data_IF_830474088905
#
_entry.id   IF_830474088905
#
_cell.length_a   1.000
_cell.length_b   1.000
_cell.length_c   1.000
_cell.angle_alpha   90.00
_cell.angle_beta   90.00
_cell.angle_gamma   90.00
#
_symmetry.space_group_name_H-M   'P 1'
#
loop_
_entity.id
_entity.type
_entity.pdbx_description
1 polymer ?
#
# COMPACT_ATOMS: atom_id res chain seq x y z
N UNK A 1 -23.25 6.72 -11.04
CA UNK A 1 -23.81 6.36 -9.53
C UNK A 1 -23.21 5.26 -8.67
N UNK A 2 -23.44 4.35 -9.33
CA UNK A 2 -23.09 2.93 -8.78
C UNK A 2 -21.61 2.62 -8.67
N UNK A 3 -20.63 3.27 -9.06
CA UNK A 3 -19.27 2.77 -8.55
C UNK A 3 -18.33 3.38 -7.30
N UNK A 4 -19.05 4.30 -6.47
CA UNK A 4 -19.34 4.81 -5.31
C UNK A 4 -18.93 3.58 -3.79
N UNK A 5 -20.04 3.04 -4.22
CA UNK A 5 -20.89 1.78 -3.32
C UNK A 5 -19.90 0.94 -3.01
N UNK A 6 -18.76 0.06 -4.30
CA UNK A 6 -18.38 -1.09 -4.57
C UNK A 6 -16.72 -0.83 -3.59
N UNK A 7 -16.46 0.87 -3.75
CA UNK A 7 -15.02 1.30 -2.48
C UNK A 7 -15.07 1.35 -1.29
N UNK A 8 -16.81 2.26 -0.83
CA UNK A 8 -16.66 2.03 0.85
C UNK A 8 -17.17 0.97 0.92
N UNK A 9 -17.66 -0.48 0.06
CA UNK A 9 -17.84 -1.81 1.06
C UNK A 9 -16.45 -2.62 1.71
N UNK A 10 -15.37 -1.98 0.42
CA UNK A 10 -14.40 -3.01 0.94
C UNK A 10 -13.65 -1.98 1.89
N UNK A 11 -13.72 -0.41 1.81
CA UNK A 11 -13.23 0.22 2.90
C UNK A 11 -13.68 -0.17 4.52
N UNK A 12 -14.81 -0.56 4.52
CA UNK A 12 -15.75 -0.81 5.89
C UNK A 12 -15.24 -2.01 6.42
N UNK A 13 -15.67 -3.27 5.28
CA UNK A 13 -15.60 -4.22 5.65
C UNK A 13 -14.70 -5.19 5.44
N UNK A 14 -13.32 -4.42 5.05
CA UNK A 14 -12.00 -5.59 4.91
C UNK A 14 -11.08 -5.09 6.25
N UNK A 15 -10.86 -5.54 7.43
CA UNK A 15 -9.45 -5.23 8.14
C UNK A 15 -8.31 -6.56 7.63
N UNK A 16 -7.38 -5.43 6.61
CA UNK A 16 -6.28 -6.12 5.85
C UNK A 16 -4.71 -5.64 7.12
N UNK A 17 -4.77 -4.53 7.58
CA UNK A 17 -3.73 -4.21 8.04
C UNK A 17 -4.47 -3.10 9.11
N UNK A 18 -3.63 -2.53 10.29
CA UNK A 18 -3.39 -1.37 10.86
C UNK A 18 -2.99 -0.35 10.25
N UNK A 19 -3.58 0.51 9.79
CA UNK A 19 -3.19 2.02 8.29
C UNK A 19 -3.37 3.29 8.65
N UNK A 20 -2.62 4.58 8.61
CA UNK A 20 -2.43 5.44 8.65
C UNK A 20 -3.87 6.14 8.46
N UNK A 21 -4.76 6.10 7.96
CA UNK A 21 -6.04 6.42 7.30
C UNK A 21 -5.70 7.72 6.74
N UNK A 22 -5.07 8.36 6.94
CA UNK A 22 -4.76 10.08 6.21
C UNK A 22 -3.37 10.11 5.69
N UNK A 23 -2.89 9.25 5.20
CA UNK A 23 -0.97 9.12 4.26
C UNK A 23 -1.25 10.07 3.10
N UNK A 24 -1.42 11.36 3.25
CA UNK A 24 -1.21 12.57 1.89
C UNK A 24 0.26 13.40 2.11
N UNK A 25 0.22 13.71 1.36
CA UNK A 25 1.42 14.60 1.37
C UNK A 25 1.96 15.44 2.46
N UNK A 26 1.02 16.54 2.85
CA UNK A 26 0.83 16.86 3.73
C UNK A 26 0.79 16.13 5.51
N UNK A 27 0.98 14.82 5.77
CA UNK A 27 1.17 13.87 6.68
C UNK A 27 2.71 13.54 6.59
N UNK A 28 3.36 13.68 6.05
CA UNK A 28 5.24 13.70 5.58
C UNK A 28 5.45 14.89 5.53
N UNK A 29 6.55 14.83 6.80
CA UNK A 29 7.26 15.82 6.64
C UNK A 29 9.19 15.17 6.55
N UNK A 30 9.75 15.36 5.19
CA UNK A 30 10.81 15.68 5.01
C UNK A 30 11.83 16.58 4.95
N UNK A 31 13.50 16.25 4.70
CA UNK A 31 14.91 17.07 4.85
C UNK A 31 15.45 16.05 4.05
N UNK A 32 16.31 16.95 3.27
CA UNK A 32 17.50 15.75 2.50
C UNK A 32 17.99 14.66 2.90
N UNK A 33 17.97 13.90 3.98
CA UNK A 33 18.42 13.11 4.83
C UNK A 33 17.26 11.99 5.72
N UNK A 34 16.38 12.78 6.18
CA UNK A 34 15.13 12.09 7.17
C UNK A 34 13.72 12.31 6.14
N UNK A 35 12.85 11.66 6.56
CA UNK A 35 11.41 11.00 6.14
C UNK A 35 10.41 10.52 7.44
N UNK A 36 9.75 11.59 7.80
CA UNK A 36 8.96 11.17 9.19
C UNK A 36 7.68 11.00 8.76
N UNK A 37 6.54 10.51 9.01
CA UNK A 37 5.19 9.95 8.58
C UNK A 37 4.46 10.59 10.18
N UNK A 38 3.78 11.69 10.09
CA UNK A 38 3.47 11.71 11.03
C UNK A 38 1.30 11.91 11.19
N UNK A 39 1.00 11.76 12.37
CA UNK A 39 -0.57 12.67 12.37
C UNK A 39 -1.55 10.87 12.20
N UNK A 40 -1.45 9.85 12.51
CA UNK A 40 -2.13 9.21 11.93
C UNK A 40 -3.62 8.71 13.36
N UNK A 41 -4.02 9.85 13.50
CA UNK A 41 -5.44 10.07 14.39
C UNK A 41 -6.57 9.41 13.85
N UNK A 42 -6.65 9.18 12.38
CA UNK A 42 -7.21 8.11 11.35
C UNK A 42 -7.00 6.61 11.38
N UNK A 43 -6.04 6.31 12.18
CA UNK A 43 -5.63 4.92 12.17
C UNK A 43 -6.64 3.94 12.61
N UNK A 44 -6.74 3.07 11.49
CA UNK A 44 -7.64 1.94 11.86
C UNK A 44 -7.70 0.55 11.11
N UNK A 45 -8.13 -0.39 11.84
CA UNK A 45 -8.01 -1.57 10.52
C UNK A 45 -8.87 -1.81 9.05
N UNK A 46 -8.07 -1.35 8.25
CA UNK A 46 -8.74 -1.14 7.28
C UNK A 46 -7.89 -1.97 5.48
N UNK A 47 -8.42 -1.88 4.65
CA UNK A 47 -7.67 -2.34 3.51
C UNK A 47 -6.28 -1.47 3.30
N UNK A 48 -4.87 -1.98 3.25
CA UNK A 48 -3.64 -1.66 3.03
C UNK A 48 -3.84 -0.72 2.23
N UNK A 49 -4.11 -1.04 0.73
CA UNK A 49 -4.10 -0.11 -0.46
C UNK A 49 -4.63 1.41 -0.35
N UNK A 50 -4.90 1.15 0.98
CA UNK A 50 -5.74 2.81 1.50
C UNK A 50 -4.59 3.71 1.23
N UNK A 51 -3.76 3.72 2.47
CA UNK A 51 -2.52 4.09 2.43
C UNK A 51 -1.86 4.78 1.32
N UNK A 52 -1.69 3.49 0.74
CA UNK A 52 -0.58 3.43 -0.79
C UNK A 52 -1.53 4.43 -1.49
N UNK A 53 -3.02 4.30 -1.73
CA UNK A 53 -3.39 5.15 -2.71
C UNK A 53 -3.54 6.68 -1.99
N UNK A 54 -3.40 6.65 -1.40
CA UNK A 54 -3.52 8.55 -0.84
C UNK A 54 -2.15 8.94 -0.85
N UNK A 55 -1.12 8.05 -0.85
CA UNK A 55 0.21 8.77 -0.88
C UNK A 55 0.30 9.33 -2.22
N UNK A 56 0.60 8.14 -3.17
CA UNK A 56 0.85 7.58 -4.60
C UNK A 56 -0.38 9.08 -5.44
N UNK A 57 -1.69 9.06 -4.89
CA UNK A 57 -2.38 10.06 -5.09
C UNK A 57 -2.65 11.27 -5.16
N UNK A 58 -1.93 11.72 -4.26
CA UNK A 58 -1.22 13.17 -3.62
C UNK A 58 0.09 13.19 -4.21
N UNK A 59 0.89 12.43 -4.75
CA UNK A 59 2.20 12.63 -5.84
C UNK A 59 1.31 12.92 -6.73
N UNK A 60 0.75 12.47 -7.58
CA UNK A 60 -0.02 12.50 -8.91
C UNK A 60 -0.92 13.98 -8.98
N UNK A 61 -1.41 14.03 -7.74
CA UNK A 61 -2.22 15.41 -7.63
C UNK A 61 -0.64 16.56 -8.03
N UNK A 62 0.30 16.28 -7.05
CA UNK A 62 1.56 17.23 -7.11
C UNK A 62 2.30 17.51 -8.76
N UNK A 63 2.19 16.21 -9.19
CA UNK A 63 2.79 16.22 -10.92
C UNK A 63 1.46 17.36 -12.16
N UNK A 64 0.56 17.42 -11.66
CA UNK A 64 -0.12 18.15 -12.40
C UNK A 64 -0.52 19.61 -11.69
N UNK A 65 0.00 19.45 -10.90
CA UNK A 65 -0.16 20.80 -9.92
C UNK A 65 1.03 21.80 -10.48
N UNK A 66 1.99 21.18 -11.05
CA UNK A 66 3.44 21.36 -11.20
C UNK A 66 3.37 22.91 -12.74
N UNK A 67 2.57 22.76 -13.62
CA UNK A 67 2.02 23.38 -14.73
C UNK A 67 1.46 24.94 -14.46
N UNK A 68 0.79 24.64 -13.13
CA UNK A 68 0.43 26.07 -12.67
C UNK A 68 1.19 26.64 -11.75
N UNK A 69 2.60 25.81 -11.71
CA UNK A 69 3.71 26.75 -10.76
C UNK A 69 4.75 26.40 -11.83
N UNK A 70 5.23 26.81 -13.12
CA UNK A 70 5.81 27.30 -13.99
C UNK A 70 5.77 29.04 -13.98
N UNK A 71 6.68 29.02 -14.40
CA UNK A 71 6.98 30.74 -14.46
C UNK A 71 8.42 31.11 -15.37
N UNK A 72 8.96 31.95 -15.73
CA UNK A 72 9.93 32.17 -16.84
C UNK A 72 11.41 31.85 -16.47
N UNK A 73 11.55 31.71 -15.34
CA UNK A 73 13.31 30.73 -14.38
C UNK A 73 13.05 29.78 -14.02
N UNK A 74 11.35 29.14 -14.27
CA UNK A 74 11.35 27.24 -13.89
C UNK A 74 10.36 26.87 -14.55
N UNK A 75 10.64 25.51 -15.90
CA UNK A 75 9.06 25.08 -16.22
C UNK A 75 8.81 24.05 -15.95
N UNK A 76 9.32 23.84 -14.90
CA UNK A 76 9.11 22.67 -14.31
C UNK A 76 8.74 21.40 -14.34
N UNK A 77 9.67 21.32 -15.87
CA UNK A 77 9.36 19.89 -16.23
C UNK A 77 10.60 18.70 -16.23
N UNK A 78 11.89 19.10 -15.59
CA UNK A 78 12.78 18.18 -14.66
C UNK A 78 11.90 17.87 -13.43
N UNK A 79 11.22 18.65 -12.36
CA UNK A 79 10.29 18.49 -11.32
C UNK A 79 9.55 17.50 -11.56
N UNK A 80 8.84 17.65 -12.50
CA UNK A 80 7.62 17.16 -13.22
C UNK A 80 8.17 15.24 -13.39
N UNK A 81 8.98 14.95 -13.80
CA UNK A 81 9.80 13.85 -14.26
C UNK A 81 10.72 13.39 -12.82
N UNK A 82 10.90 14.55 -12.30
CA UNK A 82 11.30 13.46 -10.63
C UNK A 82 9.90 13.22 -9.75
N UNK A 83 8.91 13.81 -9.74
CA UNK A 83 7.52 13.25 -9.24
C UNK A 83 6.91 12.22 -9.68
N UNK A 84 7.26 11.86 -10.97
CA UNK A 84 7.41 10.76 -11.87
C UNK A 84 8.24 9.55 -11.32
N UNK A 85 9.30 9.65 -11.24
CA UNK A 85 10.18 8.79 -11.24
C UNK A 85 9.84 8.27 -9.54
N UNK A 86 9.42 9.28 -8.53
CA UNK A 86 9.00 9.39 -7.24
C UNK A 86 8.12 8.31 -7.07
N UNK A 87 7.20 8.35 -7.61
CA UNK A 87 5.85 7.38 -7.64
C UNK A 87 6.13 6.10 -8.08
N UNK A 88 7.09 5.61 -9.59
CA UNK A 88 7.38 4.12 -9.74
C UNK A 88 8.34 3.94 -8.59
N UNK A 89 9.42 4.75 -7.97
CA UNK A 89 10.75 3.60 -7.32
C UNK A 89 9.55 4.05 -5.75
N UNK A 90 8.86 4.59 -5.36
CA UNK A 90 7.63 4.33 -4.42
C UNK A 90 7.39 2.80 -4.61
N UNK A 91 6.83 2.71 -5.46
CA UNK A 91 5.67 1.55 -5.88
C UNK A 91 6.87 0.42 -5.60
N UNK A 92 7.68 0.66 -6.40
CA UNK A 92 8.74 -0.76 -6.99
C UNK A 92 9.63 -1.40 -5.51
N UNK A 93 9.93 -0.08 -4.43
CA UNK A 93 10.76 -0.55 -3.39
C UNK A 93 9.52 -0.98 -1.85
N UNK A 94 8.59 -0.38 -2.89
CA UNK A 94 6.98 -0.99 -1.39
C UNK A 94 6.81 -2.51 -1.22
N UNK A 95 7.12 -2.90 -3.32
CA UNK A 95 6.93 -4.08 -3.69
C UNK A 95 7.78 -4.97 -3.21
N UNK A 96 8.56 -4.71 -3.49
CA UNK A 96 10.28 -5.85 -3.04
C UNK A 96 10.30 -5.48 -1.64
N UNK A 97 10.17 -4.47 -0.94
CA UNK A 97 10.64 -4.54 0.74
C UNK A 97 9.43 -5.59 1.68
N UNK A 98 8.36 -5.22 0.80
CA UNK A 98 6.75 -5.60 1.31
C UNK A 98 7.03 -7.52 0.98
N UNK A 99 7.42 -8.09 0.01
CA UNK A 99 7.84 -9.23 -0.64
C UNK A 99 9.03 -10.01 0.37
N UNK A 100 9.41 -9.15 0.63
CA UNK A 100 11.06 -9.51 1.43
C UNK A 100 11.01 -10.27 2.79
N UNK A 101 9.79 -8.85 2.99
CA UNK A 101 9.23 -9.11 4.17
C UNK A 101 8.48 -10.18 4.92
N UNK A 102 7.46 -10.58 3.82
CA UNK A 102 6.78 -12.00 3.49
C UNK A 102 7.49 -12.89 3.68
N UNK A 103 8.68 -13.33 2.70
CA UNK A 103 9.12 -14.30 2.36
C UNK A 103 10.09 -14.36 3.86
N UNK A 104 10.83 -13.64 4.23
CA UNK A 104 11.88 -13.59 6.06
C UNK A 104 10.52 -14.32 7.22
N UNK A 105 9.17 -13.43 7.18
CA UNK A 105 8.41 -13.84 7.99
C UNK A 105 7.31 -15.22 7.45
N UNK A 106 7.58 -15.75 6.25
CA UNK A 106 6.96 -16.66 5.96
C UNK A 106 6.57 -18.14 6.91
N UNK A 107 7.70 -18.16 7.61
CA UNK A 107 7.98 -19.33 8.00
C UNK A 107 7.96 -18.70 10.06
N UNK A 108 7.58 -17.76 10.36
CA UNK A 108 6.84 -17.57 11.84
C UNK A 108 7.03 -15.96 12.46
N UNK A 109 6.15 -16.06 13.34
CA UNK A 109 5.95 -15.02 14.04
C UNK A 109 4.91 -14.04 14.08
N UNK A 110 3.78 -14.59 13.16
CA UNK A 110 2.50 -13.78 12.97
C UNK A 110 1.38 -14.85 13.21
N UNK A 111 1.60 -15.75 14.67
CA UNK A 111 0.52 -16.40 15.09
C UNK A 111 -0.80 -15.86 15.29
N UNK A 112 -1.73 -16.42 14.77
CA UNK A 112 -2.82 -15.33 15.59
C UNK A 112 -3.56 -16.68 16.41
N UNK A 113 -4.55 -16.36 17.16
CA UNK A 113 -5.05 -17.22 18.32
C UNK A 113 -5.62 -18.30 17.65
N UNK A 114 -6.27 -18.28 16.49
CA UNK A 114 -6.91 -19.08 15.87
C UNK A 114 -6.31 -20.29 15.23
N UNK A 115 -5.43 -20.15 14.92
CA UNK A 115 -4.19 -21.61 14.78
C UNK A 115 -4.02 -21.99 15.69
N UNK A 116 -3.09 -21.11 17.28
CA UNK A 116 -2.52 -21.50 18.27
C UNK A 116 -3.52 -22.33 19.01
N UNK A 117 -4.74 -21.99 19.00
CA UNK A 117 -5.21 -22.66 19.92
C UNK A 117 -5.59 -23.93 19.74
N UNK A 118 -5.33 -24.12 18.28
CA UNK A 118 -5.79 -25.32 17.72
C UNK A 118 -4.61 -26.52 18.28
N UNK A 119 -4.35 -27.36 19.80
CA UNK A 119 -3.73 -27.82 20.20
C UNK A 119 -2.70 -28.88 19.78
N UNK A 120 -3.00 -29.95 18.57
CA UNK A 120 -2.80 -30.86 17.83
C UNK A 120 -2.24 -30.18 16.63
N UNK A 121 -0.62 -30.38 16.72
CA UNK A 121 0.31 -29.78 15.58
C UNK A 121 -0.08 -30.14 14.17
N UNK A 122 -0.47 -31.25 13.69
CA UNK A 122 -0.63 -31.81 12.83
C UNK A 122 -2.21 -31.57 11.97
N UNK A 123 -3.08 -31.54 13.14
CA UNK A 123 -4.61 -30.37 12.59
C UNK A 123 -3.90 -29.10 12.30
N UNK A 124 -3.43 -28.11 13.25
CA UNK A 124 -2.38 -26.72 12.94
C UNK A 124 -2.15 -26.68 11.68
N UNK A 125 -1.16 -27.13 11.25
CA UNK A 125 -0.23 -27.55 9.79
C UNK A 125 -1.14 -27.42 8.84
N UNK A 126 -2.32 -27.99 8.81
CA UNK A 126 -3.37 -28.54 7.91
C UNK A 126 -4.16 -27.39 7.35
N UNK A 127 -4.48 -26.64 8.38
CA UNK A 127 -5.22 -25.54 8.81
C UNK A 127 -4.30 -24.83 7.99
N UNK A 128 -3.01 -24.35 8.50
CA UNK A 128 -2.23 -23.35 7.93
C UNK A 128 -1.69 -23.36 6.61
N UNK A 129 -1.65 -25.04 5.94
CA UNK A 129 -1.30 -25.10 4.23
C UNK A 129 -2.48 -24.42 4.17
N UNK A 130 -4.22 -24.69 4.22
CA UNK A 130 -4.97 -24.68 3.47
C UNK A 130 -5.31 -23.22 3.37
N UNK A 131 -5.26 -22.46 4.25
CA UNK A 131 -4.86 -21.05 4.37
C UNK A 131 -3.80 -21.00 3.91
N UNK A 132 -2.52 -20.66 3.51
CA UNK A 132 -1.79 -20.41 2.78
C UNK A 132 -1.92 -20.62 1.13
N UNK A 133 -2.46 -21.70 1.22
CA UNK A 133 -2.92 -21.70 -0.91
C UNK A 133 -4.14 -20.98 -1.02
N UNK A 134 -5.33 -20.84 -0.14
CA UNK A 134 -6.59 -19.94 -0.23
C UNK A 134 -5.79 -19.02 -0.81
N UNK A 135 -4.52 -18.30 -0.18
CA UNK A 135 -4.32 -16.78 -0.18
C UNK A 135 -3.53 -16.69 -1.55
N UNK A 136 -2.26 -17.62 -1.70
CA UNK A 136 -1.92 -17.37 -3.00
C UNK A 136 -2.93 -17.36 -4.20
N UNK A 137 -3.85 -18.14 -4.03
CA UNK A 137 -5.24 -17.94 -5.10
C UNK A 137 -5.78 -16.82 -4.92
N UNK A 138 -5.83 -16.39 -4.34
CA UNK A 138 -6.93 -15.06 -3.66
C UNK A 138 -5.80 -13.54 -4.30
N UNK A 139 -4.46 -13.65 -4.89
CA UNK A 139 -3.23 -13.12 -4.65
C UNK A 139 -3.29 -13.51 -6.30
N UNK A 140 -3.15 -14.65 -6.85
CA UNK A 140 -2.67 -14.56 -8.32
C UNK A 140 -4.07 -14.24 -9.20
N UNK A 141 -5.22 -14.26 -8.60
CA UNK A 141 -6.65 -13.42 -9.47
C UNK A 141 -7.03 -11.92 -9.36
N UNK A 142 -5.79 -11.20 -8.96
CA UNK A 142 -6.13 -10.04 -8.58
C UNK A 142 -6.04 -8.73 -9.28
N UNK A 143 -6.79 -9.66 -11.41
CA UNK A 143 -7.01 -8.67 -12.62
C UNK A 143 -6.73 -7.51 -12.29
N UNK A 144 -6.38 -6.89 -13.40
CA UNK A 144 -5.64 -6.73 -14.66
C UNK A 144 -4.46 -5.38 -14.80
N UNK A 145 -3.55 -5.51 -13.89
CA UNK A 145 -2.35 -4.20 -14.67
C UNK A 145 -1.13 -5.35 -13.49
N UNK A 146 -0.19 -5.87 -14.43
CA UNK A 146 0.70 -6.65 -13.88
C UNK A 146 2.25 -5.31 -13.05
N UNK A 147 2.18 -4.90 -13.50
CA UNK A 147 2.83 -3.37 -13.13
C UNK A 147 2.35 -1.91 -12.41
N UNK A 148 2.67 -1.37 -11.84
CA UNK A 148 2.34 0.12 -12.16
C UNK A 148 2.78 0.73 -13.64
N UNK A 149 3.68 0.60 -14.01
CA UNK A 149 3.73 1.01 -15.55
C UNK A 149 2.72 0.79 -16.33
N UNK A 150 1.75 -0.11 -16.17
CA UNK A 150 0.21 -0.23 -17.23
C UNK A 150 -0.62 0.55 -16.60
N UNK A 151 -0.24 1.41 -15.56
CA UNK A 151 -1.57 2.31 -14.70
C UNK A 151 -1.32 3.78 -15.00
N UNK A 152 -0.15 3.96 -15.52
CA UNK A 152 0.50 5.05 -15.30
C UNK A 152 1.22 5.55 -16.86
#
# INVERSE_FOLDING_TARGET
>A
MWSYAGSLSRFCERAQALIHGDLHTGSVMDTPNSTQVIDPEFAFYRPMGFDIGAFVGNLILAFFAQDGHAHEGNDRKEYKEWIWRTIEETWTLFHKKFTALWHQHRDGSAHVEDFESIKDDSKRAACERQALELAKLLLEERRNFQAITEVV
#
